data_IF_859366906176
#
_entry.id   IF_859366906176
#
_cell.length_a   1.000
_cell.length_b   1.000
_cell.length_c   1.000
_cell.angle_alpha   90.00
_cell.angle_beta   90.00
_cell.angle_gamma   90.00
#
_symmetry.space_group_name_H-M   'P 1'
#
loop_
_entity.id
_entity.type
_entity.pdbx_description
1 polymer ?
#
# COMPACT_ATOMS: atom_id res chain seq x y z
N UNK A 1 -17.30 -3.82 3.36
CA UNK A 1 -15.95 -3.93 2.81
C UNK A 1 -15.47 -4.33 1.30
N UNK A 2 -14.84 -3.34 0.72
CA UNK A 2 -14.17 -3.31 -0.66
C UNK A 2 -13.15 -4.59 -0.81
N UNK A 3 -13.41 -5.03 -1.93
CA UNK A 3 -12.69 -6.38 -2.41
C UNK A 3 -11.44 -6.03 -2.64
N UNK A 4 -10.42 -7.32 -2.58
CA UNK A 4 -9.20 -6.41 -2.44
C UNK A 4 -8.50 -6.77 -3.63
N UNK A 5 -7.68 -6.15 -4.76
CA UNK A 5 -7.41 -6.96 -5.68
C UNK A 5 -6.35 -6.72 -5.31
N UNK A 6 -5.17 -7.53 -6.02
CA UNK A 6 -3.53 -7.15 -6.31
C UNK A 6 -3.17 -6.98 -7.73
N UNK A 7 -2.47 -6.37 -8.29
CA UNK A 7 -1.87 -6.13 -9.40
C UNK A 7 -0.86 -7.43 -9.34
N UNK A 8 -0.30 -7.58 -10.57
CA UNK A 8 0.85 -8.15 -10.85
C UNK A 8 1.77 -8.00 -9.56
N UNK A 9 2.33 -6.68 -10.32
CA UNK A 9 3.19 -5.76 -9.78
C UNK A 9 3.24 -6.06 -8.11
N UNK A 10 2.58 -5.35 -7.05
CA UNK A 10 2.17 -5.51 -6.29
C UNK A 10 2.81 -7.06 -5.56
N UNK A 11 1.93 -8.29 -6.26
CA UNK A 11 2.63 -9.35 -6.18
C UNK A 11 3.77 -9.71 -5.80
N UNK A 12 4.42 -9.35 -6.85
CA UNK A 12 5.95 -9.50 -6.75
C UNK A 12 6.75 -8.49 -6.07
N UNK A 13 6.53 -7.49 -5.91
CA UNK A 13 6.75 -6.45 -4.80
C UNK A 13 6.67 -6.86 -3.33
N UNK A 14 5.20 -7.61 -2.99
CA UNK A 14 4.99 -8.17 -1.51
C UNK A 14 6.12 -9.47 -1.62
N UNK A 15 5.99 -10.49 -2.28
CA UNK A 15 6.79 -11.25 -2.51
C UNK A 15 8.48 -11.04 -1.82
N UNK A 16 8.62 -10.13 -2.88
CA UNK A 16 10.23 -9.82 -2.39
C UNK A 16 10.47 -8.82 -1.12
N UNK A 17 9.54 -7.96 -0.56
CA UNK A 17 9.79 -7.54 0.98
C UNK A 17 9.36 -9.16 2.03
N UNK A 18 8.82 -9.98 1.67
CA UNK A 18 8.79 -11.11 2.59
C UNK A 18 10.22 -11.77 3.11
N UNK A 19 11.17 -11.65 1.71
CA UNK A 19 12.51 -11.91 1.98
C UNK A 19 13.55 -11.24 2.31
N UNK A 20 13.08 -10.07 2.50
CA UNK A 20 13.78 -8.63 3.09
C UNK A 20 14.23 -8.21 4.41
N UNK A 21 14.00 -6.73 4.64
CA UNK A 21 14.99 -6.58 5.60
C UNK A 21 13.37 -6.47 6.83
N UNK A 22 12.06 -6.60 6.18
CA UNK A 22 10.77 -6.17 7.01
C UNK A 22 10.04 -7.36 7.05
N UNK A 23 10.78 -8.47 6.63
CA UNK A 23 10.35 -10.20 6.62
C UNK A 23 9.85 -10.36 8.01
N UNK A 24 10.13 -10.29 8.65
CA UNK A 24 9.86 -10.68 10.51
C UNK A 24 8.03 -10.02 10.56
N UNK A 25 7.99 -8.59 10.26
CA UNK A 25 6.88 -7.48 10.80
C UNK A 25 6.11 -6.74 9.53
N UNK A 26 6.45 -7.56 8.40
CA UNK A 26 5.51 -6.74 7.49
C UNK A 26 4.01 -7.29 7.31
N UNK A 27 3.49 -8.80 7.84
CA UNK A 27 1.95 -8.88 7.69
C UNK A 27 1.33 -8.27 8.88
N UNK A 28 2.40 -8.15 10.38
CA UNK A 28 1.55 -7.48 10.76
C UNK A 28 1.53 -5.87 11.20
N UNK A 29 2.31 -5.34 10.45
CA UNK A 29 1.90 -3.79 9.84
C UNK A 29 1.36 -3.51 8.83
N UNK A 30 1.05 -4.60 7.65
CA UNK A 30 0.48 -4.04 6.47
C UNK A 30 -0.82 -4.71 6.69
N UNK A 31 -1.35 -6.08 7.24
CA UNK A 31 -2.54 -6.35 7.64
C UNK A 31 -3.72 -5.29 7.89
N UNK A 32 -3.21 -5.09 9.03
CA UNK A 32 -4.23 -3.85 9.93
C UNK A 32 -4.25 -2.66 8.97
N UNK A 33 -3.45 -1.92 8.14
CA UNK A 33 -3.86 -1.10 6.89
C UNK A 33 -4.66 -1.15 5.80
N UNK A 34 -4.55 -2.52 5.16
CA UNK A 34 -5.39 -3.10 4.16
C UNK A 34 -6.63 -3.32 4.82
N UNK A 35 -7.12 -3.94 5.88
CA UNK A 35 -8.29 -3.95 6.89
C UNK A 35 -9.00 -2.39 6.88
N UNK A 36 -8.45 -1.54 6.91
CA UNK A 36 -8.86 -0.14 7.44
C UNK A 36 -9.55 0.31 5.95
N UNK A 37 -8.18 0.52 5.06
CA UNK A 37 -8.25 1.08 3.59
C UNK A 37 -9.55 0.06 2.96
N UNK A 38 -9.86 -1.00 2.88
CA UNK A 38 -11.06 -2.11 2.79
C UNK A 38 -12.14 -1.39 3.55
N UNK A 39 -12.16 -1.28 4.57
CA UNK A 39 -13.14 -0.58 5.22
C UNK A 39 -13.72 0.91 5.41
N UNK A 40 -12.76 1.38 4.55
CA UNK A 40 -13.09 3.19 4.04
C UNK A 40 -12.99 4.02 6.01
N UNK A 41 -12.44 3.25 6.33
CA UNK A 41 -11.38 4.03 8.01
C UNK A 41 -10.22 4.48 8.06
N UNK A 42 -10.13 5.92 8.53
CA UNK A 42 -8.74 6.88 8.47
C UNK A 42 -8.00 5.91 9.06
N UNK A 43 -6.49 6.21 8.27
CA UNK A 43 -5.52 5.60 8.65
C UNK A 43 -4.66 6.44 9.50
N UNK A 44 -4.07 5.85 11.12
CA UNK A 44 -3.19 6.67 12.14
C UNK A 44 -2.57 7.73 11.17
N UNK A 45 -2.13 8.92 11.69
CA UNK A 45 -1.08 9.87 10.92
C UNK A 45 0.13 9.63 10.66
N UNK A 46 0.52 8.61 11.54
CA UNK A 46 2.09 7.98 11.29
C UNK A 46 2.02 7.38 10.11
N UNK A 47 0.93 7.08 9.33
CA UNK A 47 1.29 6.78 7.65
C UNK A 47 1.10 7.23 6.95
N UNK A 48 0.67 8.40 7.17
CA UNK A 48 0.96 9.74 6.01
C UNK A 48 0.35 9.10 4.86
N UNK A 49 -1.12 9.00 4.83
CA UNK A 49 -2.00 8.50 4.11
C UNK A 49 -2.58 9.79 3.25
N UNK A 50 -2.14 9.77 1.87
CA UNK A 50 -1.91 11.19 0.87
C UNK A 50 -2.29 10.70 -0.52
N UNK A 51 -2.98 11.85 -1.18
CA UNK A 51 -3.06 11.60 -2.95
C UNK A 51 -1.97 11.68 -3.34
N UNK A 52 -1.07 10.98 -4.52
CA UNK A 52 -0.05 11.23 -5.59
C UNK A 52 -0.74 12.18 -6.75
N UNK A 53 0.08 13.05 -7.00
CA UNK A 53 0.69 13.70 -8.67
C UNK A 53 1.20 12.96 -9.81
N UNK A 54 1.14 13.73 -11.00
CA UNK A 54 2.20 13.10 -11.99
C UNK A 54 1.64 11.95 -12.17
N UNK A 55 2.32 11.21 -12.61
CA UNK A 55 2.80 9.67 -12.98
C UNK A 55 2.06 8.70 -12.43
N UNK A 56 1.53 9.13 -10.94
CA UNK A 56 0.79 8.12 -9.87
C UNK A 56 -0.35 9.10 -9.79
N UNK A 57 -1.38 9.83 -10.53
CA UNK A 57 -2.58 10.58 -10.77
C UNK A 57 -3.76 9.46 -10.42
N UNK A 58 -4.40 10.07 -9.66
CA UNK A 58 -5.41 9.10 -8.88
C UNK A 58 -5.07 7.35 -8.09
N UNK A 59 -3.89 7.77 -7.66
CA UNK A 59 -3.70 6.77 -6.85
C UNK A 59 -3.21 7.16 -5.83
N UNK A 60 -3.20 6.61 -4.50
CA UNK A 60 -2.67 7.48 -3.43
C UNK A 60 -1.42 6.41 -2.65
N UNK A 61 -0.68 7.18 -1.50
CA UNK A 61 0.35 6.27 -0.93
C UNK A 61 0.45 6.03 0.58
N UNK A 62 0.58 5.29 1.19
CA UNK A 62 0.75 5.50 2.90
C UNK A 62 1.50 4.51 3.56
N UNK A 63 2.87 5.19 4.17
CA UNK A 63 3.58 4.34 4.86
C UNK A 63 3.06 3.22 5.73
N UNK A 64 3.58 1.96 5.30
CA UNK A 64 3.57 0.91 6.13
C UNK A 64 4.57 1.34 7.17
N UNK A 65 5.88 1.68 7.03
CA UNK A 65 6.85 1.47 7.64
C UNK A 65 7.56 2.80 7.03
N UNK A 66 8.34 3.89 7.86
CA UNK A 66 8.79 5.21 7.45
C UNK A 66 9.44 4.88 6.25
N UNK A 67 9.76 3.93 5.54
CA UNK A 67 10.43 3.70 4.56
C UNK A 67 10.20 1.99 3.55
N UNK A 68 8.50 1.98 3.90
CA UNK A 68 7.75 0.45 3.21
C UNK A 68 6.70 1.81 2.71
N UNK A 69 6.80 1.69 1.62
CA UNK A 69 5.26 2.65 1.35
C UNK A 69 4.46 1.63 0.21
N UNK A 70 3.08 1.94 0.16
CA UNK A 70 2.32 1.33 -0.09
C UNK A 70 1.55 1.98 -1.13
N UNK A 71 1.43 2.13 -2.27
CA UNK A 71 0.53 2.57 -3.60
C UNK A 71 -0.13 2.02 -3.44
N UNK A 72 -2.13 2.22 -3.57
CA UNK A 72 -3.22 1.95 -4.07
C UNK A 72 -4.23 2.87 -4.62
N UNK A 73 -5.33 2.03 -5.31
CA UNK A 73 -6.36 3.20 -5.52
C UNK A 73 -7.39 1.99 -5.06
N UNK A 74 -8.54 2.94 -5.12
CA UNK A 74 -10.06 2.62 -5.00
C UNK A 74 -10.72 2.99 -6.44
N UNK A 75 -10.75 1.87 -7.23
CA UNK A 75 -11.28 2.39 -8.67
C UNK A 75 -12.52 2.98 -8.79
N UNK A 76 -13.46 2.29 -8.17
CA UNK A 76 -14.79 2.36 -7.59
C UNK A 76 -15.32 2.19 -6.08
N UNK A 77 -16.42 1.93 -5.68
CA UNK A 77 -16.83 1.84 -4.55
C UNK A 77 -16.75 0.29 -4.21
N UNK A 78 -16.57 -0.48 -4.89
CA UNK A 78 -16.00 -2.04 -4.71
C UNK A 78 -15.23 -2.83 -4.34
N UNK A 79 -13.93 -1.98 -4.91
CA UNK A 79 -12.88 -2.48 -5.33
C UNK A 79 -11.43 -1.66 -4.06
N UNK A 80 -10.75 -2.48 -3.84
CA UNK A 80 -9.47 -1.71 -3.00
C UNK A 80 -7.99 -2.50 -4.33
N UNK A 81 -7.92 -1.50 -4.85
CA UNK A 81 -6.42 -2.32 -6.11
C UNK A 81 -5.02 -2.02 -5.41
N UNK A 82 -4.35 -2.77 -4.70
CA UNK A 82 -3.08 -2.97 -4.34
C UNK A 82 -1.87 -2.90 -5.85
N UNK A 83 -1.37 -1.44 -5.20
CA UNK A 83 -0.38 -1.52 -7.53
C UNK A 83 0.91 -1.32 -6.94
N UNK A 84 1.60 -1.19 -5.68
CA UNK A 84 2.78 -1.72 -5.26
C UNK A 84 3.04 -1.36 -3.98
N UNK A 85 4.39 -1.86 -3.54
CA UNK A 85 4.75 -1.76 -2.10
C UNK A 85 6.59 -1.79 -2.17
N UNK A 86 6.83 -1.36 -1.78
CA UNK A 86 8.58 -0.87 -1.61
C UNK A 86 9.45 0.31 -0.97
N UNK A 87 10.40 0.76 -1.29
CA UNK A 87 10.80 2.22 -0.82
C UNK A 87 10.42 3.21 -1.58
N UNK A 88 10.63 4.08 -0.99
CA UNK A 88 10.64 5.33 -1.96
C UNK A 88 11.57 5.60 -2.91
N UNK A 89 12.63 4.92 -3.21
CA UNK A 89 13.60 5.09 -4.60
C UNK A 89 13.29 4.04 -5.28
N UNK A 90 12.97 2.48 -4.44
CA UNK A 90 11.81 1.75 -5.54
C UNK A 90 10.99 2.10 -6.59
N UNK A 91 10.35 2.52 -5.72
CA UNK A 91 8.84 3.49 -6.68
C UNK A 91 8.93 4.54 -6.90
N UNK A 92 9.92 5.48 -7.20
CA UNK A 92 10.13 6.47 -7.83
C UNK A 92 9.32 7.86 -6.94
N UNK A 93 9.43 7.79 -5.55
CA UNK A 93 9.07 8.56 -5.04
C UNK A 93 9.46 9.08 -4.12
#
# INVERSE_FOLDING_TARGET
>A
MRRIENTAQFKRDYKRERKGLHRTTLDTELIPILNALASDEPLESRHRDHALTGDWKDHRDCHVKPDLVLIYRKPDEAVLQLVRLGSHSELGL
#
